data_IF_940063622886
#
_entry.id   IF_940063622886
#
_cell.length_a   1.000
_cell.length_b   1.000
_cell.length_c   1.000
_cell.angle_alpha   90.00
_cell.angle_beta   90.00
_cell.angle_gamma   90.00
#
_symmetry.space_group_name_H-M   'P 1'
#
loop_
_entity.id
_entity.type
_entity.pdbx_description
1 polymer ?
#
# COMPACT_ATOMS: atom_id res chain seq x y z
N UNK A 1 -0.72 18.41 39.15
CA UNK A 1 -1.07 19.98 38.59
C UNK A 1 -0.49 20.83 39.63
N UNK A 2 -1.00 20.33 41.01
CA UNK A 2 -0.60 21.67 42.26
C UNK A 2 1.12 21.66 42.49
N UNK A 3 1.63 20.81 42.50
CA UNK A 3 3.03 20.40 42.36
C UNK A 3 3.54 21.47 41.54
N UNK A 4 3.20 21.39 40.36
CA UNK A 4 4.23 21.73 38.82
C UNK A 4 3.76 23.75 39.63
N UNK A 5 2.46 23.39 39.33
CA UNK A 5 2.20 25.19 39.54
C UNK A 5 3.05 25.66 40.87
N UNK A 6 2.99 25.48 41.64
CA UNK A 6 3.35 25.12 43.04
C UNK A 6 5.28 25.45 42.78
N UNK A 7 6.08 24.76 41.89
CA UNK A 7 7.03 25.14 41.49
C UNK A 7 7.72 26.05 40.68
N UNK A 8 6.59 26.74 39.83
CA UNK A 8 6.35 27.52 39.01
C UNK A 8 5.85 29.07 39.04
N UNK A 9 5.27 29.09 40.71
CA UNK A 9 3.98 29.88 40.74
C UNK A 9 4.74 31.87 41.00
N UNK A 10 6.30 31.66 41.30
CA UNK A 10 7.01 33.07 40.64
C UNK A 10 6.91 33.32 39.22
N UNK A 11 7.16 32.67 38.24
CA UNK A 11 7.09 32.98 36.99
C UNK A 11 5.53 32.94 36.63
N UNK A 12 4.64 32.13 37.00
CA UNK A 12 3.01 32.28 36.85
C UNK A 12 2.56 33.86 37.35
N UNK A 13 2.80 34.28 38.77
CA UNK A 13 2.94 35.62 38.73
C UNK A 13 3.04 36.79 38.35
N UNK A 14 4.68 36.61 37.27
CA UNK A 14 5.30 37.34 36.43
C UNK A 14 4.39 37.68 35.29
N UNK A 15 3.44 36.88 34.90
CA UNK A 15 2.62 36.37 33.55
C UNK A 15 3.92 36.37 32.50
N UNK A 16 5.02 35.14 33.12
CA UNK A 16 5.68 34.46 32.18
C UNK A 16 5.44 33.36 31.75
N UNK A 17 4.82 32.54 32.70
CA UNK A 17 4.10 31.47 32.68
C UNK A 17 2.85 31.33 32.61
N UNK A 18 1.99 30.80 31.92
CA UNK A 18 0.51 30.47 32.23
C UNK A 18 0.59 29.19 33.15
N UNK A 19 -0.87 28.96 33.86
CA UNK A 19 -1.07 27.75 34.35
C UNK A 19 -1.01 26.59 33.81
N UNK A 20 -0.61 25.37 34.19
CA UNK A 20 -0.99 24.13 33.90
C UNK A 20 -1.89 23.65 33.19
N UNK A 21 -2.62 23.93 32.39
CA UNK A 21 -3.81 23.51 31.55
C UNK A 21 -4.00 21.71 32.05
N UNK A 22 -4.85 21.04 32.32
CA UNK A 22 -4.98 19.30 32.49
C UNK A 22 -5.99 19.06 31.42
N UNK A 23 -5.92 18.46 30.55
CA UNK A 23 -7.26 17.87 30.01
C UNK A 23 -6.86 16.40 30.30
N UNK A 24 -8.40 15.75 30.48
CA UNK A 24 -8.98 14.44 30.24
C UNK A 24 -8.84 14.12 29.05
N UNK A 25 -9.55 12.50 29.13
CA UNK A 25 -10.13 12.03 28.19
C UNK A 25 -9.29 11.52 27.00
N UNK A 26 -8.04 11.23 27.37
CA UNK A 26 -6.79 10.91 26.41
C UNK A 26 -6.33 9.75 26.80
N UNK A 27 -6.25 8.91 25.32
CA UNK A 27 -5.19 7.80 25.41
C UNK A 27 -3.93 8.45 24.97
N UNK A 28 -2.91 7.32 25.19
CA UNK A 28 -1.68 7.10 24.56
C UNK A 28 -1.73 5.57 24.25
N UNK A 29 -1.30 5.40 22.77
CA UNK A 29 -0.94 4.32 21.80
C UNK A 29 0.29 4.23 21.22
N UNK A 30 1.35 3.01 21.43
CA UNK A 30 2.32 2.83 21.53
C UNK A 30 2.83 2.41 20.35
N UNK A 31 3.25 2.05 19.41
CA UNK A 31 3.89 1.28 18.60
C UNK A 31 5.18 0.74 18.89
N UNK A 32 5.46 -0.80 19.55
CA UNK A 32 6.99 -0.94 19.96
C UNK A 32 7.67 -1.70 19.63
N UNK A 33 9.01 -1.40 18.75
CA UNK A 33 9.75 -3.07 17.88
C UNK A 33 11.11 -2.48 18.00
N UNK A 34 11.92 -3.51 17.74
CA UNK A 34 13.46 -3.26 17.52
C UNK A 34 13.35 -2.91 15.87
N UNK A 35 12.42 -3.37 14.76
CA UNK A 35 12.61 -3.42 14.19
C UNK A 35 11.92 -1.73 13.25
N UNK A 36 11.05 -1.51 14.08
CA UNK A 36 9.97 -0.23 13.83
C UNK A 36 11.25 0.93 13.35
N UNK A 37 11.95 1.41 13.72
CA UNK A 37 12.79 2.73 13.01
C UNK A 37 13.29 2.09 12.15
N UNK A 38 14.13 0.95 12.04
CA UNK A 38 15.18 0.65 10.78
C UNK A 38 14.13 0.63 9.60
N UNK A 39 12.25 0.45 9.50
CA UNK A 39 11.71 0.84 8.62
C UNK A 39 11.58 2.70 8.37
N UNK A 40 12.14 3.32 7.37
CA UNK A 40 12.08 4.54 6.74
C UNK A 40 10.70 4.85 6.99
N UNK A 41 9.96 6.00 7.70
CA UNK A 41 8.50 5.80 7.03
C UNK A 41 7.30 5.73 8.09
N UNK A 42 8.03 4.57 8.90
CA UNK A 42 7.19 4.21 9.95
C UNK A 42 6.28 4.97 10.72
N UNK A 43 6.54 6.04 11.27
CA UNK A 43 6.10 6.83 11.50
C UNK A 43 4.90 7.91 10.93
N UNK A 44 5.15 7.77 9.61
CA UNK A 44 4.50 8.40 8.50
C UNK A 44 3.28 7.47 8.02
N UNK A 45 3.93 6.19 8.54
CA UNK A 45 2.36 4.86 7.78
C UNK A 45 1.45 5.23 8.91
N UNK A 46 1.94 5.31 10.80
CA UNK A 46 1.34 5.36 11.69
C UNK A 46 0.29 6.50 11.48
N UNK A 47 0.60 7.42 11.11
CA UNK A 47 -0.22 8.79 10.93
C UNK A 47 -0.78 8.84 10.08
N UNK A 48 -0.44 8.16 8.81
CA UNK A 48 -1.37 8.34 7.35
C UNK A 48 -2.57 6.94 8.04
N UNK A 49 -2.45 5.96 8.54
CA UNK A 49 -3.52 4.74 9.05
C UNK A 49 -4.61 5.64 9.80
N UNK A 50 -3.68 6.12 10.59
CA UNK A 50 -4.92 6.80 12.05
C UNK A 50 -5.53 7.82 11.11
N UNK A 51 -5.29 8.92 10.08
CA UNK A 51 -5.80 9.71 9.87
C UNK A 51 -6.85 8.99 8.43
N UNK A 52 -6.39 7.91 7.87
CA UNK A 52 -7.21 7.75 6.55
C UNK A 52 -8.92 6.88 7.83
N UNK A 53 -8.81 6.48 8.78
CA UNK A 53 -9.48 6.28 9.74
C UNK A 53 -10.21 6.93 10.39
N UNK A 54 -10.02 8.48 10.52
CA UNK A 54 -10.54 9.51 11.05
C UNK A 54 -10.44 9.66 12.72
N UNK A 55 -9.26 9.11 12.75
CA UNK A 55 -8.68 9.24 14.22
C UNK A 55 -7.59 10.48 14.32
N UNK A 56 -8.21 11.49 15.27
CA UNK A 56 -7.49 12.54 15.23
C UNK A 56 -6.03 12.65 16.42
N UNK A 57 -5.05 12.88 15.60
CA UNK A 57 -3.97 12.57 16.74
C UNK A 57 -3.66 14.16 17.33
N UNK A 58 -3.54 14.09 18.44
CA UNK A 58 -3.37 15.11 19.48
C UNK A 58 -1.74 15.27 19.32
N UNK A 59 -1.06 14.76 19.62
CA UNK A 59 0.73 14.22 19.96
C UNK A 59 0.97 13.62 19.18
N UNK A 60 1.94 13.42 19.30
CA UNK A 60 3.10 12.48 18.74
C UNK A 60 4.47 12.24 19.71
N UNK A 61 5.01 11.46 20.23
CA UNK A 61 6.32 11.23 20.83
C UNK A 61 7.47 10.06 20.46
N UNK A 62 8.09 10.76 19.65
CA UNK A 62 9.39 9.70 19.43
C UNK A 62 10.98 9.78 20.60
N UNK A 63 11.04 9.12 20.60
CA UNK A 63 12.44 8.95 21.64
C UNK A 63 13.53 8.91 20.94
N UNK A 64 14.74 9.52 21.12
CA UNK A 64 16.22 8.81 20.16
C UNK A 64 16.65 7.50 20.36
N UNK A 65 16.21 7.25 21.87
CA UNK A 65 16.90 5.56 21.78
C UNK A 65 16.29 4.41 20.86
N UNK A 66 14.91 4.32 20.23
CA UNK A 66 13.93 4.91 19.75
C UNK A 66 13.36 3.47 19.63
N UNK A 67 12.84 2.48 20.09
CA UNK A 67 12.41 1.41 19.93
C UNK A 67 10.42 1.70 19.73
N UNK A 68 10.28 2.88 19.91
CA UNK A 68 8.63 3.01 20.10
C UNK A 68 8.17 4.27 19.67
N UNK A 69 7.05 4.15 18.95
CA UNK A 69 6.53 5.71 18.22
C UNK A 69 4.83 5.93 19.32
N UNK A 70 4.81 6.56 19.95
CA UNK A 70 3.92 7.26 21.03
C UNK A 70 2.72 8.39 19.96
N UNK A 71 1.56 8.10 20.07
CA UNK A 71 0.54 8.42 20.18
C UNK A 71 -0.29 9.07 21.00
N UNK A 72 -1.10 10.67 20.95
CA UNK A 72 -2.40 10.90 22.24
C UNK A 72 -3.13 11.16 21.08
N UNK A 73 -4.42 10.48 21.68
CA UNK A 73 -5.76 10.10 20.61
C UNK A 73 -6.82 10.29 21.65
N UNK A 74 -8.05 10.65 21.34
CA UNK A 74 -9.04 10.73 22.30
C UNK A 74 -9.38 9.20 23.00
N UNK A 75 -9.74 8.69 24.38
CA UNK A 75 -10.24 7.63 24.67
C UNK A 75 -11.02 7.15 24.38
N UNK A 76 -12.32 7.55 23.34
CA UNK A 76 -13.63 6.98 22.90
C UNK A 76 -12.47 6.09 21.27
N UNK A 77 -11.64 6.36 20.84
CA UNK A 77 -10.97 5.80 19.80
C UNK A 77 -9.96 5.13 19.76
N UNK A 78 -9.74 4.47 20.95
CA UNK A 78 -8.86 3.93 21.14
C UNK A 78 -8.88 2.80 21.14
N UNK A 79 -9.75 1.93 20.53
CA UNK A 79 -10.03 0.43 20.19
C UNK A 79 -9.98 0.58 18.69
N UNK A 80 -10.22 1.37 18.14
CA UNK A 80 -10.08 1.79 16.76
C UNK A 80 -8.64 1.77 16.50
N UNK A 81 -8.48 2.44 16.89
CA UNK A 81 -6.88 2.70 16.84
C UNK A 81 -5.61 1.63 16.78
N UNK A 82 -5.88 0.80 17.95
CA UNK A 82 -5.26 -0.57 17.93
C UNK A 82 -5.56 -1.34 16.96
N UNK A 83 -6.87 -1.50 16.51
CA UNK A 83 -7.21 -2.15 15.24
C UNK A 83 -6.34 -1.61 14.24
N UNK A 84 -6.43 -0.19 14.04
CA UNK A 84 -6.08 0.55 12.82
C UNK A 84 -4.48 0.52 12.85
N UNK A 85 -3.87 0.59 13.79
CA UNK A 85 -2.09 0.15 13.94
C UNK A 85 -1.80 -1.50 13.48
N UNK A 86 -2.75 -2.26 14.61
CA UNK A 86 -2.28 -3.06 14.45
C UNK A 86 -2.43 -3.96 13.14
N UNK A 87 -3.54 -3.60 12.27
CA UNK A 87 -3.65 -4.14 10.31
C UNK A 87 -2.77 -3.19 10.37
N UNK A 88 -1.96 -1.77 9.76
CA UNK A 88 -1.26 -1.61 9.19
C UNK A 88 0.15 -2.46 9.54
N UNK A 89 0.36 -2.77 11.00
CA UNK A 89 2.17 -2.99 11.08
C UNK A 89 1.97 -4.68 11.06
N UNK A 90 1.01 -5.26 11.70
CA UNK A 90 0.94 -6.58 12.15
C UNK A 90 0.33 -7.26 11.58
N UNK A 91 -1.67 -6.91 10.90
CA UNK A 91 -1.58 -7.96 10.03
C UNK A 91 -1.03 -7.90 8.70
N UNK A 92 -0.43 -9.75 8.60
CA UNK A 92 0.01 -10.02 7.63
C UNK A 92 -0.39 -10.44 6.00
N UNK A 93 -1.73 -9.66 5.93
CA UNK A 93 -2.72 -9.27 4.85
C UNK A 93 -2.35 -7.86 4.32
N UNK A 94 -2.32 -7.01 4.90
CA UNK A 94 -2.59 -5.58 4.52
C UNK A 94 -0.62 -5.04 3.63
N UNK A 95 -1.33 -5.15 2.49
CA UNK A 95 0.04 -4.53 2.18
C UNK A 95 1.23 -5.28 1.69
N UNK A 96 0.19 -6.47 1.58
CA UNK A 96 1.53 -7.53 1.12
C UNK A 96 0.82 -8.41 -0.25
N UNK A 97 -0.15 -7.72 -0.76
CA UNK A 97 -0.49 -8.11 -1.95
C UNK A 97 -0.59 -7.38 -3.05
N UNK A 98 0.12 -8.03 -4.28
CA UNK A 98 0.53 -6.96 -5.44
C UNK A 98 -0.13 -7.86 -6.29
N UNK A 99 -0.84 -7.04 -7.05
CA UNK A 99 -2.15 -7.21 -8.14
C UNK A 99 -1.55 -6.89 -9.19
N UNK A 100 -0.75 -7.83 -10.30
CA UNK A 100 -0.80 -7.98 -11.71
C UNK A 100 -1.25 -8.01 -12.54
N UNK A 101 -0.83 -6.93 -13.62
CA UNK A 101 -2.05 -7.22 -14.52
C UNK A 101 -0.96 -6.41 -16.08
N UNK A 102 -1.16 -7.91 -16.94
CA UNK A 102 -0.28 -8.59 -18.15
C UNK A 102 -1.19 -8.69 -18.90
N UNK A 103 -0.24 -7.68 -19.77
CA UNK A 103 -0.24 -7.61 -21.30
C UNK A 103 0.56 -8.53 -21.98
N UNK A 104 -0.06 -9.06 -22.53
CA UNK A 104 0.54 -10.10 -24.03
C UNK A 104 0.87 -11.49 -23.03
N UNK A 105 0.13 -12.67 -23.38
CA UNK A 105 -0.15 -13.93 -23.35
C UNK A 105 0.36 -14.63 -24.41
N UNK A 106 1.98 -14.18 -25.12
CA UNK A 106 2.48 -14.99 -25.83
C UNK A 106 3.63 -15.97 -24.72
N UNK A 107 4.83 -15.99 -25.48
CA UNK A 107 5.50 -16.92 -25.25
C UNK A 107 6.33 -16.45 -23.55
N UNK A 108 6.44 -14.90 -23.50
CA UNK A 108 6.85 -14.22 -22.06
C UNK A 108 5.94 -14.47 -20.88
N UNK A 109 4.55 -13.58 -21.50
CA UNK A 109 3.61 -13.75 -20.31
C UNK A 109 3.38 -15.18 -19.97
N UNK A 110 2.80 -16.28 -20.97
CA UNK A 110 2.53 -17.49 -20.65
C UNK A 110 3.76 -17.95 -19.67
N UNK A 111 4.95 -17.66 -19.79
CA UNK A 111 6.11 -18.33 -19.14
C UNK A 111 5.78 -17.94 -17.77
N UNK A 112 5.79 -16.33 -17.36
CA UNK A 112 5.84 -15.79 -16.44
C UNK A 112 4.56 -16.26 -15.45
N UNK A 113 3.49 -16.37 -16.02
CA UNK A 113 1.68 -17.43 -15.67
C UNK A 113 2.49 -18.42 -15.33
N UNK A 114 3.29 -19.16 -15.73
CA UNK A 114 3.91 -20.31 -15.22
C UNK A 114 4.51 -20.30 -14.04
N UNK A 115 5.31 -19.56 -14.18
CA UNK A 115 6.10 -19.57 -12.86
C UNK A 115 5.63 -18.75 -11.23
N UNK A 116 4.87 -17.68 -11.91
CA UNK A 116 3.90 -17.32 -10.77
C UNK A 116 3.32 -18.56 -10.10
N UNK A 117 2.77 -19.39 -10.77
CA UNK A 117 1.30 -20.31 -10.48
C UNK A 117 2.17 -21.54 -9.79
N UNK A 118 3.47 -21.91 -10.58
CA UNK A 118 3.96 -23.36 -9.77
C UNK A 118 4.82 -22.53 -8.74
N UNK A 119 5.37 -21.33 -8.09
CA UNK A 119 6.23 -21.01 -6.94
C UNK A 119 5.74 -19.95 -6.05
N UNK A 120 4.14 -19.78 -6.22
CA UNK A 120 3.35 -18.99 -5.63
C UNK A 120 3.44 -19.25 -3.92
N UNK A 121 3.75 -19.87 -3.53
CA UNK A 121 3.75 -20.52 -2.02
C UNK A 121 5.53 -19.77 -1.51
N UNK A 122 6.11 -20.32 -2.41
CA UNK A 122 8.23 -20.13 -2.34
C UNK A 122 8.33 -18.23 -2.60
N UNK A 123 7.12 -17.52 -3.48
CA UNK A 123 7.53 -16.78 -3.43
C UNK A 123 7.01 -15.76 -2.24
N UNK A 124 5.72 -16.54 -1.60
CA UNK A 124 5.26 -15.38 -0.52
C UNK A 124 6.07 -15.86 1.31
N UNK A 125 6.28 -17.17 0.48
CA UNK A 125 7.57 -17.37 2.04
C UNK A 125 9.00 -16.60 2.13
N UNK A 126 9.11 -16.41 0.46
CA UNK A 126 10.28 -15.16 0.64
C UNK A 126 10.38 -14.24 0.69
N UNK A 127 9.17 -13.28 -0.19
CA UNK A 127 8.93 -11.67 0.24
C UNK A 127 8.06 -11.54 1.14
N UNK A 128 7.39 -12.26 1.83
CA UNK A 128 6.16 -11.98 2.36
C UNK A 128 5.08 -11.60 1.72
N UNK A 129 4.99 -11.20 0.37
CA UNK A 129 4.37 -10.76 -0.47
C UNK A 129 3.42 -12.20 -1.20
N UNK A 130 2.37 -11.98 -1.18
CA UNK A 130 1.38 -12.49 -2.68
C UNK A 130 1.32 -11.77 -3.77
N UNK A 131 1.24 -12.39 -4.68
CA UNK A 131 0.94 -12.16 -6.48
C UNK A 131 -0.45 -12.61 -6.40
N UNK A 132 -1.00 -11.33 -7.11
CA UNK A 132 -2.26 -11.69 -7.53
C UNK A 132 -2.35 -11.36 -8.88
N UNK A 133 -2.74 -12.16 -9.83
CA UNK A 133 -2.66 -12.19 -11.22
C UNK A 133 -4.21 -11.56 -11.41
N UNK A 134 -4.50 -10.26 -11.74
CA UNK A 134 -6.16 -9.50 -11.58
C UNK A 134 -6.27 -9.31 -12.79
N UNK A 135 -5.51 -9.69 -13.94
CA UNK A 135 -5.69 -9.12 -15.18
C UNK A 135 -4.30 -9.80 -16.30
N UNK A 136 -5.64 -10.40 -17.51
CA UNK A 136 -4.59 -10.48 -18.22
C UNK A 136 -5.40 -10.50 -19.60
N UNK A 137 -4.48 -9.33 -20.88
CA UNK A 137 -4.48 -9.91 -21.82
C UNK A 137 -3.81 -9.87 -23.17
N UNK A 138 -4.37 -10.56 -24.47
CA UNK A 138 -3.50 -10.58 -25.70
C UNK A 138 -4.23 -9.68 -26.65
N UNK A 139 -3.82 -9.85 -28.13
CA UNK A 139 -4.25 -8.90 -28.69
C UNK A 139 -5.91 -9.27 -28.99
N UNK A 140 -6.44 -10.36 -29.13
CA UNK A 140 -7.51 -10.23 -29.35
C UNK A 140 -8.35 -10.19 -28.13
N UNK A 141 -8.41 -10.84 -26.58
CA UNK A 141 -9.65 -10.47 -25.78
C UNK A 141 -8.14 -10.59 -24.14
N UNK A 142 -9.21 -10.33 -23.24
CA UNK A 142 -8.39 -9.61 -21.89
C UNK A 142 -9.45 -10.58 -21.15
N UNK A 143 -9.44 -10.54 -19.70
CA UNK A 143 -9.57 -10.83 -18.28
C UNK A 143 -9.62 -10.04 -17.20
N UNK A 144 -10.19 -9.55 -16.24
CA UNK A 144 -10.43 -9.04 -15.41
C UNK A 144 -11.22 -9.77 -13.99
N UNK A 145 -9.92 -10.15 -13.01
CA UNK A 145 -10.72 -9.83 -11.38
C UNK A 145 -9.98 -9.68 -10.52
N UNK A 146 -10.39 -8.41 -10.05
CA UNK A 146 -10.16 -8.16 -8.75
C UNK A 146 -9.10 -8.62 -7.75
N UNK A 147 -9.79 -10.21 -7.19
CA UNK A 147 -9.42 -11.21 -6.48
C UNK A 147 -8.80 -12.15 -6.84
N UNK A 148 -8.13 -11.66 -8.04
CA UNK A 148 -6.92 -12.49 -8.87
C UNK A 148 -7.95 -13.98 -9.50
N UNK A 149 -6.45 -13.98 -10.85
CA UNK A 149 -7.33 -15.25 -12.01
C UNK A 149 -6.86 -16.42 -11.12
N UNK A 150 -7.87 -17.40 -12.13
CA UNK A 150 -7.64 -18.69 -11.40
C UNK A 150 -6.66 -19.54 -12.80
N UNK A 151 -5.24 -19.74 -12.08
CA UNK A 151 -4.24 -19.77 -13.15
C UNK A 151 -4.23 -20.89 -13.94
N UNK A 152 -4.71 -22.29 -13.11
CA UNK A 152 -4.21 -23.63 -13.84
C UNK A 152 -5.39 -23.80 -15.18
N UNK A 153 -5.92 -22.71 -15.72
CA UNK A 153 -7.27 -22.64 -16.56
C UNK A 153 -7.32 -21.34 -17.65
N UNK A 154 -6.51 -20.82 -17.07
CA UNK A 154 -6.20 -18.95 -17.14
C UNK A 154 -6.31 -19.04 -18.72
N UNK A 155 -5.59 -20.09 -19.76
CA UNK A 155 -5.70 -19.89 -20.95
C UNK A 155 -7.58 -20.00 -21.73
N UNK A 156 -8.17 -21.07 -20.68
CA UNK A 156 -9.65 -20.97 -21.02
C UNK A 156 -10.46 -19.90 -21.22
N UNK A 157 -9.84 -19.24 -19.38
CA UNK A 157 -10.17 -18.00 -19.10
C UNK A 157 -10.21 -17.01 -20.28
N UNK A 158 -9.07 -16.95 -21.08
CA UNK A 158 -8.66 -15.75 -21.78
C UNK A 158 -9.74 -15.77 -23.29
N UNK A 159 -10.15 -17.15 -23.26
CA UNK A 159 -10.33 -17.32 -25.06
C UNK A 159 -12.32 -16.76 -24.65
N UNK A 160 -12.57 -16.94 -23.94
CA UNK A 160 -13.93 -16.83 -23.35
C UNK A 160 -13.69 -15.29 -22.52
N UNK A 161 -12.94 -14.66 -22.52
CA UNK A 161 -12.83 -13.36 -22.24
C UNK A 161 -13.54 -12.08 -23.11
N UNK A 162 -13.25 -10.88 -22.83
CA UNK A 162 -14.02 -10.18 -23.19
C UNK A 162 -12.80 -10.06 -24.32
N UNK A 163 -13.77 -9.12 -25.89
CA UNK A 163 -13.15 -8.87 -26.82
C UNK A 163 -12.47 -7.76 -26.40
N UNK A 164 -11.01 -7.50 -26.87
CA UNK A 164 -10.33 -6.31 -26.52
C UNK A 164 -10.01 -5.53 -27.97
N UNK A 165 -10.24 -4.73 -28.01
CA UNK A 165 -9.60 -3.32 -28.56
C UNK A 165 -8.66 -2.99 -26.82
N UNK A 166 -7.39 -3.06 -27.56
CA UNK A 166 -6.40 -2.67 -26.52
C UNK A 166 -6.67 -1.42 -25.50
N UNK A 167 -7.67 -0.36 -26.01
CA UNK A 167 -8.16 0.64 -25.13
C UNK A 167 -9.09 -0.49 -24.31
N UNK A 168 -10.29 -0.82 -24.32
CA UNK A 168 -11.29 -1.82 -23.21
C UNK A 168 -10.32 -1.97 -22.16
N UNK A 169 -9.23 -2.87 -22.21
CA UNK A 169 -8.48 -3.45 -21.63
C UNK A 169 -8.18 -1.91 -20.47
N UNK A 170 -7.51 -0.96 -20.95
CA UNK A 170 -6.58 0.23 -20.44
C UNK A 170 -8.06 0.89 -19.62
N UNK A 171 -9.02 0.96 -20.20
CA UNK A 171 -10.23 1.73 -19.80
C UNK A 171 -10.35 1.05 -18.35
N UNK A 172 -10.46 -0.53 -18.29
CA UNK A 172 -10.77 -1.27 -17.38
C UNK A 172 -9.97 -1.05 -16.49
N UNK A 173 -8.72 -0.80 -16.25
CA UNK A 173 -7.82 -0.68 -15.59
C UNK A 173 -8.06 0.72 -15.00
N UNK A 174 -7.93 1.52 -15.76
CA UNK A 174 -8.25 3.14 -15.35
C UNK A 174 -9.15 3.55 -14.24
N UNK A 175 -10.80 2.58 -14.38
CA UNK A 175 -11.69 2.29 -13.08
C UNK A 175 -11.09 1.27 -11.79
N UNK A 176 -9.86 0.49 -12.15
CA UNK A 176 -9.80 0.12 -10.69
C UNK A 176 -8.99 0.46 -9.45
N UNK A 177 -9.32 0.45 -8.42
CA UNK A 177 -8.33 1.08 -7.59
C UNK A 177 -7.96 0.00 -6.51
N UNK A 178 -6.85 -0.66 -6.55
CA UNK A 178 -6.18 -1.86 -6.04
C UNK A 178 -4.89 -1.09 -5.80
N UNK A 179 -4.83 -1.21 -4.24
CA UNK A 179 -3.01 -1.46 -3.94
C UNK A 179 -1.87 -2.02 -4.34
N UNK A 180 -0.54 -1.40 -4.66
CA UNK A 180 0.08 -2.13 -4.78
C UNK A 180 -0.03 -2.63 -6.46
N UNK A 181 -0.35 -2.11 -7.49
CA UNK A 181 -0.75 -2.10 -8.66
C UNK A 181 0.58 -2.37 -9.56
N UNK A 182 0.67 -3.56 -10.53
CA UNK A 182 2.20 -3.46 -11.40
C UNK A 182 1.34 -4.16 -12.43
N UNK A 183 1.85 -2.87 -13.49
CA UNK A 183 1.27 -3.37 -14.94
C UNK A 183 2.52 -4.17 -15.75
N UNK A 184 2.55 -5.14 -16.61
CA UNK A 184 3.28 -6.27 -16.87
C UNK A 184 3.52 -6.30 -18.17
N UNK A 185 4.12 -5.83 -19.21
CA UNK A 185 4.01 -5.47 -20.60
C UNK A 185 5.19 -6.30 -20.90
N UNK A 186 4.56 -7.97 -21.20
CA UNK A 186 5.15 -8.94 -22.50
C UNK A 186 5.17 -8.76 -23.83
N UNK A 187 4.50 -7.84 -24.24
CA UNK A 187 4.33 -7.73 -25.69
C UNK A 187 5.69 -6.64 -26.27
N UNK A 188 5.25 -6.51 -27.70
CA UNK A 188 6.39 -5.68 -28.49
C UNK A 188 5.86 -4.42 -29.44
N UNK A 189 4.48 -4.45 -28.34
CA UNK A 189 3.83 -2.88 -28.73
C UNK A 189 3.91 -1.71 -28.52
N UNK A 190 4.83 -0.87 -29.75
CA UNK A 190 4.19 0.49 -29.30
C UNK A 190 3.21 1.24 -28.40
N UNK A 191 1.97 1.17 -28.94
CA UNK A 191 0.43 1.56 -28.35
C UNK A 191 1.23 1.23 -26.89
N UNK A 192 0.87 -0.13 -26.64
CA UNK A 192 1.23 -0.49 -24.88
C UNK A 192 2.15 0.33 -24.66
N UNK A 193 3.38 1.05 -25.37
CA UNK A 193 4.47 1.31 -23.96
C UNK A 193 3.99 2.58 -24.23
N UNK A 194 3.62 3.00 -25.08
CA UNK A 194 2.94 5.14 -24.83
C UNK A 194 2.32 5.28 -23.87
N UNK A 195 1.48 4.04 -22.91
CA UNK A 195 -0.03 3.78 -22.36
C UNK A 195 0.88 4.09 -20.80
N UNK A 196 2.18 3.98 -20.77
CA UNK A 196 2.91 3.71 -19.63
C UNK A 196 2.80 5.02 -18.40
N UNK A 197 2.62 6.11 -19.16
CA UNK A 197 2.50 7.57 -18.58
C UNK A 197 1.11 7.83 -17.90
N UNK A 198 0.05 7.35 -18.51
CA UNK A 198 -0.93 7.13 -18.13
C UNK A 198 -1.36 5.88 -16.90
N UNK A 199 -0.74 5.07 -16.79
CA UNK A 199 -0.62 3.85 -15.43
C UNK A 199 0.48 4.38 -14.79
N UNK A 200 1.38 5.30 -14.72
CA UNK A 200 1.99 6.17 -13.62
C UNK A 200 1.55 6.84 -13.09
N UNK A 201 0.71 8.04 -13.54
CA UNK A 201 -0.68 9.02 -13.14
C UNK A 201 -1.20 8.37 -12.32
N UNK A 202 -1.76 7.30 -12.35
CA UNK A 202 -2.65 6.63 -11.66
C UNK A 202 -2.32 5.41 -10.59
N UNK A 203 -0.83 5.82 -9.96
CA UNK A 203 -0.26 4.60 -8.81
C UNK A 203 0.16 3.78 -9.31
N UNK A 204 0.33 2.80 -10.53
CA UNK A 204 0.78 1.78 -11.43
C UNK A 204 2.00 1.61 -11.27
N UNK A 205 3.20 0.82 -10.56
CA UNK A 205 4.74 0.24 -11.39
C UNK A 205 4.56 -0.49 -12.33
N UNK A 206 5.40 0.33 -13.24
CA UNK A 206 5.42 -0.99 -14.72
C UNK A 206 6.94 -1.47 -14.76
N UNK A 207 6.56 -2.78 -14.96
CA UNK A 207 7.52 -3.97 -15.68
C UNK A 207 7.20 -4.06 -17.03
N UNK A 208 8.57 -3.99 -17.88
CA UNK A 208 8.16 -4.02 -19.03
C UNK A 208 9.43 -5.35 -19.68
N UNK A 209 9.22 -6.04 -20.66
CA UNK A 209 9.62 -6.70 -21.26
C UNK A 209 10.22 -5.97 -22.80
N UNK A 210 9.01 -5.12 -23.41
CA UNK A 210 8.89 -4.48 -23.81
C UNK A 210 10.39 -3.23 -24.36
N UNK A 211 10.99 -2.69 -25.30
CA UNK A 211 12.35 -1.40 -24.88
C UNK A 211 12.05 -0.71 -25.86
N UNK A 212 10.65 -0.54 -26.58
CA UNK A 212 10.48 0.54 -27.18
C UNK A 212 10.72 2.11 -26.25
N UNK A 213 9.60 2.04 -25.27
CA UNK A 213 9.86 2.97 -24.46
C UNK A 213 11.47 3.81 -24.04
N UNK A 214 11.94 2.73 -23.76
CA UNK A 214 13.42 2.85 -22.89
C UNK A 214 14.53 3.04 -24.37
N UNK A 215 13.88 2.96 -25.31
CA UNK A 215 15.20 3.11 -26.61
C UNK A 215 14.33 4.13 -27.16
N UNK A 216 14.06 4.88 -27.31
CA UNK A 216 13.28 6.39 -28.21
C UNK A 216 13.95 7.27 -26.88
N UNK A 217 14.46 8.66 -27.89
CA UNK A 217 15.33 9.82 -27.13
C UNK A 217 14.88 11.01 -26.41
#
# INVERSE_FOLDING_TARGET
REAADRCFAYEISLGKLNPLKVEKGFSIVCLVGDDVLNQSGATGRMLAALGSNSIQVRATAQGSSEKNISVIISSSDTDAALRTIHNEFFDRRSGKDIHLFIAGYGVGGKALVDIISKNREKIEKRTGRRLHVCGLSNSRRFILNKNGLLLENIAEQLADGHSSADEAYFNKLATLTLENSVFVDCTASADIAFKYMNLFKRGYSVVACNKITFSLP
#
